data_IF_655626722809
#
_entry.id   IF_655626722809
#
_cell.length_a   1.000
_cell.length_b   1.000
_cell.length_c   1.000
_cell.angle_alpha   90.00
_cell.angle_beta   90.00
_cell.angle_gamma   90.00
#
_symmetry.space_group_name_H-M   'P 1'
#
loop_
_entity.id
_entity.type
_entity.pdbx_description
1 polymer ?
#
# COMPACT_ATOMS: atom_id res chain seq x y z
N UNK A 1 21.20 -28.14 -22.73
CA UNK A 1 21.73 -27.71 -21.83
C UNK A 1 21.85 -28.59 -20.51
N UNK A 2 22.49 -29.97 -20.55
CA UNK A 2 22.71 -30.79 -18.89
C UNK A 2 23.26 -29.76 -18.52
N UNK A 3 22.41 -30.02 -17.23
CA UNK A 3 22.88 -29.23 -15.69
C UNK A 3 23.72 -30.55 -15.50
N UNK A 4 24.67 -30.30 -14.81
CA UNK A 4 25.77 -31.00 -13.87
C UNK A 4 25.64 -31.03 -12.01
N UNK A 5 24.94 -31.34 -11.39
CA UNK A 5 24.71 -31.53 -9.77
C UNK A 5 25.37 -32.87 -9.19
N UNK A 6 26.07 -32.37 -8.01
CA UNK A 6 26.83 -33.73 -7.07
C UNK A 6 25.01 -34.53 -6.38
N UNK A 7 24.92 -35.81 -7.27
CA UNK A 7 23.40 -36.39 -6.77
C UNK A 7 23.93 -36.73 -5.18
N UNK A 8 23.51 -36.60 -3.55
CA UNK A 8 23.14 -37.36 -2.89
C UNK A 8 23.36 -38.32 -2.59
N UNK A 9 23.01 -39.55 -3.65
CA UNK A 9 23.21 -40.68 -3.73
C UNK A 9 24.42 -41.81 -4.26
N UNK A 10 25.06 -40.82 -5.35
CA UNK A 10 25.79 -41.70 -6.39
C UNK A 10 26.79 -40.94 -5.53
N UNK A 11 27.33 -39.99 -4.48
CA UNK A 11 28.38 -38.77 -4.09
C UNK A 11 29.24 -38.34 -5.44
N UNK A 12 28.78 -37.88 -6.93
CA UNK A 12 29.60 -37.84 -7.68
C UNK A 12 28.53 -36.69 -8.21
N UNK A 13 29.01 -35.90 -9.13
CA UNK A 13 28.90 -34.78 -10.51
C UNK A 13 28.51 -36.17 -11.40
N UNK A 14 26.99 -35.53 -11.27
CA UNK A 14 26.05 -36.08 -12.53
C UNK A 14 25.04 -35.69 -13.65
N UNK A 15 25.25 -35.55 -14.80
CA UNK A 15 23.49 -34.97 -15.52
C UNK A 15 22.95 -35.23 -14.70
N UNK A 16 21.90 -34.27 -14.08
CA UNK A 16 20.79 -34.30 -13.92
C UNK A 16 19.42 -33.33 -14.35
N UNK A 17 17.87 -33.93 -14.50
CA UNK A 17 16.82 -33.44 -14.95
C UNK A 17 16.31 -33.09 -14.29
N UNK A 18 15.27 -31.67 -14.59
CA UNK A 18 14.24 -31.13 -13.57
C UNK A 18 13.03 -31.93 -13.92
N UNK A 19 12.27 -32.75 -12.79
CA UNK A 19 11.31 -33.14 -12.68
C UNK A 19 9.75 -31.76 -12.60
N UNK A 20 8.44 -32.19 -13.17
CA UNK A 20 7.86 -31.02 -11.98
C UNK A 20 6.91 -32.01 -11.55
N UNK A 21 6.20 -31.74 -10.46
CA UNK A 21 5.03 -32.84 -9.50
C UNK A 21 4.27 -31.53 -9.00
N UNK A 22 3.13 -32.24 -9.11
CA UNK A 22 2.07 -31.21 -8.15
C UNK A 22 2.03 -31.74 -6.57
N UNK A 23 2.24 -30.76 -5.82
CA UNK A 23 2.08 -31.00 -4.58
C UNK A 23 1.14 -30.42 -3.73
N UNK A 24 1.08 -30.43 -2.47
CA UNK A 24 -0.23 -29.65 -1.68
C UNK A 24 0.76 -29.16 -0.15
N UNK A 25 0.66 -27.66 0.08
CA UNK A 25 0.87 -27.57 0.91
C UNK A 25 0.03 -26.58 1.90
N UNK A 26 0.31 -27.15 3.17
CA UNK A 26 -1.23 -26.50 4.13
C UNK A 26 -0.52 -24.54 4.60
N UNK A 27 -1.27 -23.74 3.79
CA UNK A 27 -0.06 -22.19 4.85
C UNK A 27 -1.69 -21.49 5.05
N UNK A 28 -1.61 -21.19 6.50
CA UNK A 28 -2.51 -20.67 7.23
C UNK A 28 -4.05 -21.32 7.24
N UNK A 29 -3.64 -22.78 7.59
CA UNK A 29 -4.82 -23.57 7.49
C UNK A 29 -5.46 -23.79 6.29
N UNK A 30 -5.58 -23.68 5.50
CA UNK A 30 -5.80 -23.50 3.77
C UNK A 30 -4.61 -24.96 3.08
N UNK A 31 -5.53 -25.83 2.42
CA UNK A 31 -4.29 -26.36 1.09
C UNK A 31 -4.73 -25.57 -0.04
N UNK A 32 -2.70 -25.98 -0.87
CA UNK A 32 -2.79 -25.01 -1.82
C UNK A 32 -1.98 -25.80 -2.63
N UNK A 33 -2.55 -26.29 -3.94
CA UNK A 33 -2.07 -27.14 -4.65
C UNK A 33 -1.01 -26.23 -5.71
N UNK A 34 0.12 -27.05 -5.68
CA UNK A 34 1.63 -25.59 -6.08
C UNK A 34 2.65 -26.97 -7.10
N UNK A 35 3.40 -26.67 -8.34
CA UNK A 35 3.64 -27.41 -8.77
C UNK A 35 5.22 -27.24 -8.71
N UNK A 36 5.64 -28.30 -7.69
CA UNK A 36 7.26 -28.34 -7.32
C UNK A 36 8.10 -29.05 -8.36
N UNK A 37 9.46 -28.23 -8.37
CA UNK A 37 10.73 -28.93 -8.84
C UNK A 37 11.30 -29.80 -8.33
N UNK A 38 11.85 -30.93 -8.64
CA UNK A 38 13.08 -31.68 -8.20
C UNK A 38 14.26 -31.89 -9.04
N UNK A 39 15.38 -32.05 -9.06
CA UNK A 39 16.43 -33.00 -9.53
C UNK A 39 16.16 -34.56 -9.60
N UNK A 40 16.53 -34.96 -10.86
CA UNK A 40 16.32 -36.44 -10.82
C UNK A 40 17.94 -36.60 -11.72
N UNK A 41 18.64 -37.41 -11.08
CA UNK A 41 19.85 -37.69 -11.69
C UNK A 41 19.28 -39.09 -12.52
N UNK A 42 19.94 -38.64 -13.87
CA UNK A 42 19.83 -39.30 -14.81
C UNK A 42 20.52 -40.84 -14.81
N UNK A 43 21.55 -41.23 -14.06
CA UNK A 43 22.31 -42.34 -13.76
C UNK A 43 21.84 -42.90 -12.71
N UNK A 44 21.19 -42.57 -11.65
CA UNK A 44 20.20 -43.48 -10.47
C UNK A 44 19.21 -43.22 -9.97
N UNK A 45 18.53 -42.32 -11.18
CA UNK A 45 16.97 -42.02 -10.98
C UNK A 45 16.63 -41.59 -9.41
N UNK A 46 17.68 -41.02 -8.95
CA UNK A 46 17.55 -40.46 -7.52
C UNK A 46 16.66 -39.31 -7.85
N UNK A 47 15.83 -38.45 -7.29
CA UNK A 47 15.13 -37.26 -6.64
C UNK A 47 15.74 -36.72 -5.83
N UNK A 48 16.10 -35.41 -5.63
CA UNK A 48 16.32 -34.73 -4.86
C UNK A 48 16.55 -33.33 -5.49
N UNK A 49 16.26 -32.66 -4.15
CA UNK A 49 15.86 -30.76 -3.78
C UNK A 49 17.47 -30.69 -4.19
N UNK A 50 17.77 -29.83 -5.13
CA UNK A 50 19.14 -29.00 -5.47
C UNK A 50 19.14 -27.66 -5.00
N UNK A 51 20.47 -27.16 -3.76
CA UNK A 51 20.19 -25.42 -3.84
C UNK A 51 19.49 -24.84 -4.57
N UNK A 52 18.74 -23.77 -3.99
CA UNK A 52 18.04 -23.29 -4.30
C UNK A 52 16.71 -23.48 -5.52
N UNK A 53 16.32 -24.96 -5.70
CA UNK A 53 15.17 -25.53 -6.07
C UNK A 53 14.07 -25.34 -4.65
N UNK A 54 14.76 -25.56 -3.61
CA UNK A 54 14.20 -25.67 -2.42
C UNK A 54 13.05 -24.28 -2.02
N UNK A 55 13.87 -23.34 -2.41
CA UNK A 55 13.16 -21.75 -2.26
C UNK A 55 12.26 -21.66 -3.31
N UNK A 56 12.86 -21.72 -4.48
CA UNK A 56 11.93 -21.86 -5.40
C UNK A 56 10.49 -22.36 -5.69
N UNK A 57 10.65 -23.61 -4.98
CA UNK A 57 9.60 -24.17 -4.51
C UNK A 57 8.48 -23.57 -3.60
N UNK A 58 9.18 -23.44 -2.58
CA UNK A 58 8.87 -22.35 -0.99
C UNK A 58 7.66 -21.01 -1.88
N UNK A 59 8.35 -20.49 -3.01
CA UNK A 59 7.91 -19.30 -3.76
C UNK A 59 6.98 -19.65 -4.38
N UNK A 60 7.01 -20.90 -5.09
CA UNK A 60 5.78 -21.29 -6.02
C UNK A 60 4.81 -21.61 -5.25
N UNK A 61 4.84 -21.93 -3.85
CA UNK A 61 3.68 -22.48 -3.17
C UNK A 61 3.29 -21.16 -2.46
N UNK A 62 3.87 -20.37 -1.66
CA UNK A 62 3.47 -18.70 -1.86
C UNK A 62 2.90 -18.14 -2.88
N UNK A 63 3.29 -18.38 -4.07
CA UNK A 63 2.71 -17.66 -4.93
C UNK A 63 1.09 -18.05 -5.31
N UNK A 64 1.42 -19.64 -5.17
CA UNK A 64 -0.23 -20.17 -5.34
C UNK A 64 -1.22 -19.68 -4.56
N UNK A 65 -0.82 -19.65 -2.96
CA UNK A 65 -1.82 -19.01 -1.89
C UNK A 65 -2.05 -18.02 -1.92
N UNK A 66 -1.42 -16.81 -2.91
CA UNK A 66 -1.56 -15.39 -2.65
C UNK A 66 -2.80 -15.60 -4.24
N UNK A 67 -2.65 -16.11 -4.98
CA UNK A 67 -3.49 -16.18 -6.22
C UNK A 67 -4.77 -16.82 -6.19
N UNK A 68 -4.57 -18.08 -4.97
CA UNK A 68 -6.04 -18.45 -4.68
C UNK A 68 -6.92 -17.57 -3.60
N UNK A 69 -6.27 -17.11 -3.12
CA UNK A 69 -6.94 -16.47 -1.33
C UNK A 69 -6.60 -14.68 -1.46
N UNK A 70 -5.33 -14.40 -1.63
CA UNK A 70 -5.23 -12.92 -1.61
C UNK A 70 -5.29 -11.89 -2.87
N UNK A 71 -5.53 -13.16 -4.01
CA UNK A 71 -5.72 -12.12 -5.29
C UNK A 71 -7.30 -11.25 -5.39
N UNK A 72 -7.03 -9.98 -5.83
CA UNK A 72 -7.87 -8.68 -5.88
C UNK A 72 -9.03 -9.38 -6.37
N UNK A 73 -10.69 -9.14 -5.94
CA UNK A 73 -11.64 -9.99 -6.80
C UNK A 73 -12.04 -8.48 -8.01
N UNK A 74 -12.78 -8.90 -8.77
CA UNK A 74 -13.04 -8.16 -9.84
C UNK A 74 -13.98 -7.11 -9.47
N UNK A 75 -14.85 -7.29 -8.70
CA UNK A 75 -15.62 -6.15 -7.78
C UNK A 75 -14.94 -4.99 -6.65
N UNK A 76 -13.51 -5.28 -6.10
CA UNK A 76 -12.88 -4.62 -5.61
C UNK A 76 -12.35 -3.99 -6.78
N UNK A 77 -11.57 -4.41 -8.04
CA UNK A 77 -10.78 -3.67 -9.10
C UNK A 77 -11.62 -2.83 -9.48
N UNK A 78 -12.97 -2.55 -10.01
CA UNK A 78 -13.97 -1.67 -10.35
C UNK A 78 -14.59 -0.69 -9.45
N UNK A 79 -14.40 -1.12 -8.40
CA UNK A 79 -14.63 -0.50 -7.06
C UNK A 79 -13.11 0.77 -6.25
N UNK A 80 -12.04 0.36 -7.15
CA UNK A 80 -10.94 1.03 -6.82
C UNK A 80 -10.34 1.94 -8.19
N UNK A 81 -10.97 1.07 -9.38
CA UNK A 81 -10.95 2.12 -10.54
C UNK A 81 -11.97 3.53 -10.43
N UNK A 82 -13.16 3.00 -9.61
CA UNK A 82 -14.32 3.92 -9.79
C UNK A 82 -14.15 5.00 -8.84
N UNK A 83 -13.39 4.76 -7.59
CA UNK A 83 -12.98 5.47 -6.48
C UNK A 83 -12.34 6.70 -7.02
N UNK A 84 -11.53 6.47 -8.29
CA UNK A 84 -10.36 7.86 -8.39
C UNK A 84 -11.40 8.42 -9.72
N UNK A 85 -12.27 8.05 -10.58
CA UNK A 85 -12.97 8.24 -11.44
C UNK A 85 -12.51 8.16 -13.19
N UNK A 86 -11.39 6.57 -12.66
CA UNK A 86 -11.06 6.41 -13.83
C UNK A 86 -11.65 5.52 -15.04
N UNK A 87 -11.60 5.36 -16.01
CA UNK A 87 -11.71 4.47 -17.14
C UNK A 87 -10.89 3.16 -17.00
N UNK A 88 -11.26 1.74 -18.12
CA UNK A 88 -10.46 0.97 -17.47
C UNK A 88 -9.11 1.24 -18.30
N UNK A 89 -9.39 2.15 -19.60
CA UNK A 89 -8.15 2.77 -20.28
C UNK A 89 -7.03 2.93 -19.26
N UNK A 90 -8.02 4.39 -18.95
CA UNK A 90 -6.68 5.18 -18.27
C UNK A 90 -6.21 4.99 -16.92
N UNK A 91 -6.95 4.19 -16.26
CA UNK A 91 -6.47 3.03 -15.36
C UNK A 91 -5.08 2.21 -15.35
N UNK A 92 -5.15 1.69 -16.25
CA UNK A 92 -4.22 1.16 -17.10
C UNK A 92 -3.00 1.63 -17.92
N UNK A 93 -2.98 2.56 -18.29
CA UNK A 93 -2.27 3.88 -18.39
C UNK A 93 -1.45 4.27 -17.24
N UNK A 94 -1.98 5.01 -16.24
CA UNK A 94 -1.69 4.98 -14.97
C UNK A 94 -1.10 4.17 -14.47
N UNK A 95 -1.49 2.95 -14.20
CA UNK A 95 -0.28 1.69 -13.88
C UNK A 95 0.52 1.34 -15.03
N UNK A 96 0.93 1.74 -15.99
CA UNK A 96 1.54 1.22 -16.72
C UNK A 96 1.28 -0.07 -17.58
N UNK A 97 -0.40 -0.52 -17.14
CA UNK A 97 -0.78 -1.81 -17.97
C UNK A 97 -0.99 -1.68 -19.58
N UNK A 98 -0.46 -3.17 -19.94
CA UNK A 98 -1.70 -3.18 -21.92
C UNK A 98 -2.81 -2.33 -21.34
N UNK A 99 -2.86 -2.02 -23.26
CA UNK A 99 -4.59 -1.34 -23.00
C UNK A 99 -5.75 -2.44 -22.34
N UNK A 100 -5.18 -3.85 -22.86
CA UNK A 100 -6.44 -5.04 -22.57
C UNK A 100 -6.40 -5.42 -21.02
N UNK A 101 -5.44 -5.00 -20.14
CA UNK A 101 -4.95 -5.62 -19.01
C UNK A 101 -6.09 -5.68 -17.98
N UNK A 102 -6.34 -4.47 -17.78
CA UNK A 102 -7.30 -4.37 -16.84
C UNK A 102 -8.75 -4.40 -17.12
N UNK A 103 -8.92 -4.89 -18.17
CA UNK A 103 -10.48 -5.45 -18.37
C UNK A 103 -10.45 -6.57 -18.77
N UNK A 104 -9.31 -7.24 -18.92
CA UNK A 104 -9.23 -9.09 -18.51
C UNK A 104 -9.01 -9.01 -16.80
N UNK A 105 -8.75 -8.42 -16.16
CA UNK A 105 -8.76 -8.54 -14.79
C UNK A 105 -10.30 -8.23 -14.00
N UNK A 106 -11.09 -7.28 -14.02
CA UNK A 106 -11.84 -6.95 -14.08
C UNK A 106 -13.25 -7.92 -14.58
N UNK A 107 -12.58 -9.11 -15.66
CA UNK A 107 -13.29 -10.34 -16.19
C UNK A 107 -13.23 -10.99 -15.11
N UNK A 108 -12.30 -10.94 -14.13
CA UNK A 108 -11.96 -12.52 -13.62
C UNK A 108 -10.40 -13.35 -13.84
N UNK A 109 -9.71 -12.78 -14.44
CA UNK A 109 -8.12 -12.97 -14.98
C UNK A 109 -7.65 -12.69 -13.69
N UNK A 110 -6.53 -13.42 -12.91
CA UNK A 110 -5.86 -13.21 -12.24
C UNK A 110 -4.58 -12.38 -12.44
N UNK A 111 -4.29 -11.26 -11.52
CA UNK A 111 -3.24 -10.72 -12.03
C UNK A 111 -1.92 -10.99 -11.84
N UNK A 112 -0.76 -11.08 -12.30
CA UNK A 112 0.57 -11.60 -11.88
C UNK A 112 0.88 -10.52 -10.54
N UNK A 113 2.37 -11.57 -9.79
CA UNK A 113 2.40 -10.77 -8.79
C UNK A 113 2.92 -9.34 -8.88
N UNK A 114 3.50 -8.30 -10.38
CA UNK A 114 4.09 -7.81 -10.32
C UNK A 114 2.63 -6.51 -10.50
N UNK A 115 2.07 -6.83 -10.73
CA UNK A 115 0.26 -5.90 -11.05
C UNK A 115 -0.39 -6.00 -9.99
N UNK A 116 -0.14 -7.41 -9.12
CA UNK A 116 -1.08 -7.33 -7.61
C UNK A 116 -0.61 -6.27 -7.05
N UNK A 117 1.18 -5.95 -6.98
CA UNK A 117 1.50 -4.94 -6.57
C UNK A 117 1.00 -4.14 -6.60
N UNK A 118 1.34 -3.17 -7.85
CA UNK A 118 0.90 -1.95 -8.28
C UNK A 118 -0.68 -1.72 -7.83
N UNK A 119 -1.53 -2.58 -7.88
CA UNK A 119 -3.39 -2.60 -7.75
C UNK A 119 -3.10 -1.85 -6.68
N UNK A 120 -2.51 -2.73 -5.15
CA UNK A 120 -2.37 -2.67 -4.43
C UNK A 120 -1.75 -1.28 -3.75
N UNK A 121 -0.85 -0.77 -4.09
CA UNK A 121 -0.44 0.73 -4.25
C UNK A 121 -1.51 1.82 -4.52
N UNK A 122 -1.88 1.58 -5.49
CA UNK A 122 -2.84 2.08 -5.70
C UNK A 122 -3.96 2.34 -5.22
N UNK A 123 -4.03 1.74 -4.16
CA UNK A 123 -5.32 1.80 -3.31
C UNK A 123 -4.54 2.83 -2.64
N UNK A 124 -3.71 3.21 -2.40
CA UNK A 124 -3.16 4.38 -1.22
C UNK A 124 -3.38 5.71 -2.75
N UNK A 125 -3.85 6.85 -1.98
CA UNK A 125 -4.19 8.31 -2.31
C UNK A 125 -3.53 8.63 -3.08
N UNK A 126 -2.18 9.20 -2.44
CA UNK A 126 -0.72 9.56 -2.53
C UNK A 126 -0.12 8.74 -3.62
N UNK A 127 0.13 7.50 -3.38
CA UNK A 127 0.75 6.55 -4.53
C UNK A 127 0.10 6.84 -6.05
N UNK A 128 -1.00 6.73 -5.75
CA UNK A 128 -1.74 7.29 -7.09
C UNK A 128 -2.01 8.39 -7.70
N UNK A 129 -1.43 9.21 -7.27
CA UNK A 129 -1.54 10.59 -7.49
C UNK A 129 -0.15 10.90 -8.10
N UNK A 130 0.99 10.11 -7.52
CA UNK A 130 1.99 10.10 -7.91
C UNK A 130 2.73 9.56 -9.77
N UNK A 131 1.76 8.14 -9.22
CA UNK A 131 1.58 7.51 -11.06
C UNK A 131 0.50 7.83 -11.85
N UNK A 132 -0.37 8.76 -11.40
CA UNK A 132 -1.21 9.48 -11.93
C UNK A 132 -0.33 10.55 -12.94
N UNK A 133 0.12 11.65 -12.62
CA UNK A 133 1.28 12.43 -12.29
C UNK A 133 2.17 12.16 -14.00
N UNK A 134 2.89 11.07 -13.05
CA UNK A 134 4.18 10.26 -14.64
C UNK A 134 3.56 10.20 -15.33
N UNK A 135 2.41 9.57 -15.65
CA UNK A 135 1.31 9.31 -16.99
C UNK A 135 0.20 10.07 -17.40
N UNK A 136 0.07 11.34 -16.95
CA UNK A 136 -1.17 12.02 -17.16
C UNK A 136 -1.09 12.59 -18.53
N UNK A 137 -0.01 12.84 -19.21
CA UNK A 137 -0.18 13.41 -20.71
C UNK A 137 -0.49 12.41 -21.85
N UNK A 138 -0.54 11.10 -21.29
CA UNK A 138 -1.39 10.27 -22.44
C UNK A 138 -2.95 9.43 -21.89
N UNK A 139 -3.28 10.89 -21.26
CA UNK A 139 -4.57 10.60 -21.14
C UNK A 139 -5.60 11.51 -21.35
N UNK A 140 -6.63 11.63 -22.32
CA UNK A 140 -7.20 12.61 -22.71
C UNK A 140 -7.86 13.42 -21.22
N UNK A 141 -7.77 15.02 -22.10
CA UNK A 141 -8.36 15.90 -20.69
C UNK A 141 -9.55 15.86 -20.36
N UNK A 142 -10.56 15.30 -20.55
CA UNK A 142 -11.80 15.26 -19.83
C UNK A 142 -11.77 14.09 -19.03
N UNK A 143 -10.79 13.06 -19.10
CA UNK A 143 -10.84 12.32 -18.58
C UNK A 143 -10.52 12.66 -16.85
N UNK A 144 -9.14 13.39 -17.57
CA UNK A 144 -8.28 13.93 -16.32
C UNK A 144 -9.08 14.62 -15.24
N UNK A 145 -10.05 15.75 -15.77
CA UNK A 145 -10.43 16.44 -15.67
C UNK A 145 -11.60 15.69 -14.23
N UNK A 146 -12.01 14.18 -15.26
CA UNK A 146 -12.65 13.27 -14.05
C UNK A 146 -11.83 12.92 -12.72
N UNK A 147 -10.63 12.01 -13.01
CA UNK A 147 -9.79 11.83 -12.29
C UNK A 147 -9.76 12.79 -11.17
N UNK A 148 -8.86 14.13 -11.51
CA UNK A 148 -8.65 14.97 -10.64
C UNK A 148 -9.59 15.51 -9.63
N UNK A 149 -11.29 15.41 -9.94
CA UNK A 149 -12.52 15.81 -9.37
C UNK A 149 -12.72 14.51 -8.49
N UNK A 150 -12.18 13.02 -8.74
CA UNK A 150 -12.80 12.42 -7.52
C UNK A 150 -12.34 12.43 -6.41
N UNK A 151 -13.20 11.44 -5.83
CA UNK A 151 -12.62 11.86 -3.89
C UNK A 151 -11.76 10.91 -3.98
N UNK A 152 -11.08 10.07 -4.33
CA UNK A 152 -10.01 9.14 -4.62
C UNK A 152 -8.78 9.60 -4.58
N UNK A 153 -8.62 11.12 -5.37
CA UNK A 153 -7.98 11.43 -5.82
C UNK A 153 -7.50 12.82 -5.17
N UNK A 154 -9.08 13.55 -4.34
CA UNK A 154 -8.65 15.05 -3.56
C UNK A 154 -7.86 14.27 -2.73
N UNK A 155 -8.97 12.97 -1.58
CA UNK A 155 -8.04 12.10 -0.57
C UNK A 155 -6.77 12.44 -0.59
N UNK A 156 -5.66 12.19 -1.57
CA UNK A 156 -4.37 12.50 -1.54
C UNK A 156 -3.77 13.70 -1.03
N UNK A 157 -4.44 14.98 -1.49
CA UNK A 157 -4.39 15.95 -0.91
C UNK A 157 -5.14 16.13 0.56
N UNK A 158 -5.00 15.30 1.35
CA UNK A 158 -5.30 15.45 3.04
C UNK A 158 -3.96 14.84 3.91
N UNK A 159 -4.56 15.62 5.02
CA UNK A 159 -3.12 15.38 5.91
C UNK A 159 -2.86 13.74 6.12
N UNK A 160 -3.20 12.87 5.90
CA UNK A 160 -3.62 11.48 5.80
C UNK A 160 -1.84 10.71 5.51
N UNK A 161 -1.42 11.62 4.54
CA UNK A 161 -0.21 11.31 3.96
C UNK A 161 1.14 12.58 4.60
N UNK A 162 1.84 11.77 5.43
CA UNK A 162 3.14 12.42 5.64
C UNK A 162 4.17 12.93 4.73
N UNK A 163 3.86 11.78 3.17
CA UNK A 163 4.80 11.31 2.77
C UNK A 163 5.05 13.23 1.70
N UNK A 164 3.76 13.74 1.57
CA UNK A 164 3.60 15.66 1.06
C UNK A 164 4.56 16.39 1.99
N UNK A 165 4.72 15.97 3.52
CA UNK A 165 5.06 17.08 4.10
C UNK A 165 6.93 16.66 3.63
N UNK A 166 7.53 15.71 3.47
CA UNK A 166 8.99 15.91 3.30
C UNK A 166 9.12 16.40 1.73
N UNK A 167 8.35 16.25 1.17
CA UNK A 167 8.59 17.54 -0.33
C UNK A 167 8.38 18.31 -0.53
N UNK A 168 7.83 19.11 0.60
CA UNK A 168 7.55 20.93 0.84
C UNK A 168 8.29 20.86 1.90
N UNK A 169 9.61 20.36 2.69
CA UNK A 169 11.15 20.44 3.29
C UNK A 169 12.29 20.31 2.71
N UNK A 170 13.21 21.29 3.23
CA UNK A 170 14.62 20.95 2.25
C UNK A 170 15.32 19.77 2.96
N UNK A 171 16.37 19.17 2.39
CA UNK A 171 17.41 17.99 2.71
C UNK A 171 17.58 18.16 4.26
N UNK A 172 17.95 19.65 4.45
CA UNK A 172 18.79 20.02 5.83
C UNK A 172 17.33 20.08 7.12
N UNK A 173 16.43 20.75 6.56
CA UNK A 173 15.25 20.26 7.80
C UNK A 173 14.58 19.11 7.67
N UNK A 174 14.79 17.79 6.74
CA UNK A 174 14.66 16.75 6.97
C UNK A 174 15.50 15.88 7.96
N UNK A 175 16.83 16.53 7.44
CA UNK A 175 17.96 15.94 8.40
C UNK A 175 17.92 16.57 10.19
N UNK A 176 17.74 17.36 9.84
CA UNK A 176 17.06 17.92 11.62
C UNK A 176 16.41 17.39 12.05
N UNK A 177 15.10 16.96 11.28
CA UNK A 177 14.00 16.58 12.12
C UNK A 177 14.18 15.31 12.35
N UNK A 178 14.95 14.51 11.90
CA UNK A 178 15.46 13.12 11.84
C UNK A 178 16.48 12.77 12.79
N UNK A 179 17.80 13.41 13.05
CA UNK A 179 18.82 14.09 14.08
C UNK A 179 17.55 13.96 15.61
N UNK A 180 16.87 15.33 15.53
CA UNK A 180 16.50 15.69 16.58
C UNK A 180 15.31 14.32 17.05
N UNK A 181 14.51 13.81 16.50
CA UNK A 181 13.57 12.21 16.54
C UNK A 181 14.48 11.39 17.17
N UNK A 182 15.67 11.00 16.67
CA UNK A 182 16.96 9.90 17.20
C UNK A 182 16.80 10.19 18.51
N UNK A 183 17.70 11.95 18.67
CA UNK A 183 18.28 12.26 20.37
C UNK A 183 16.97 12.47 20.98
N UNK A 184 15.55 12.58 20.60
CA UNK A 184 14.30 12.44 21.55
C UNK A 184 13.57 11.12 21.80
N UNK A 185 14.22 10.19 20.81
CA UNK A 185 13.86 8.31 21.26
C UNK A 185 11.94 8.47 20.52
N UNK A 186 12.04 9.57 19.54
CA UNK A 186 10.62 9.85 18.85
C UNK A 186 10.58 9.07 17.97
N UNK A 187 9.91 8.80 17.02
CA UNK A 187 9.52 8.62 15.54
C UNK A 187 9.52 9.89 14.56
N UNK A 188 10.08 9.53 13.54
CA UNK A 188 10.00 11.32 12.92
C UNK A 188 8.33 11.88 13.22
N UNK A 189 7.46 11.30 12.61
CA UNK A 189 6.12 11.87 12.44
C UNK A 189 5.80 12.26 14.12
N UNK A 190 6.04 11.83 15.24
CA UNK A 190 5.86 11.82 16.37
C UNK A 190 6.40 13.45 16.66
N UNK A 191 7.96 13.47 16.42
CA UNK A 191 8.86 14.67 16.09
C UNK A 191 8.20 15.94 15.79
N UNK A 192 7.65 15.47 14.05
CA UNK A 192 6.81 16.75 13.56
C UNK A 192 5.57 17.35 14.74
N UNK A 193 4.93 16.29 15.10
CA UNK A 193 4.01 16.24 15.97
C UNK A 193 4.01 17.20 17.21
N UNK A 194 5.60 17.22 17.51
CA UNK A 194 5.94 17.80 18.75
C UNK A 194 6.14 19.25 18.40
N UNK A 195 6.65 19.50 17.17
CA UNK A 195 7.12 20.85 16.34
C UNK A 195 6.13 21.38 15.74
N UNK A 196 5.03 21.03 15.69
CA UNK A 196 4.23 21.57 15.08
C UNK A 196 3.23 21.78 16.66
N UNK A 197 2.89 20.96 17.28
CA UNK A 197 2.29 21.27 18.64
C UNK A 197 3.40 22.90 19.09
N UNK A 198 4.94 22.60 19.53
CA UNK A 198 5.89 23.85 19.66
C UNK A 198 5.20 25.00 19.06
N UNK A 199 5.01 24.86 17.74
CA UNK A 199 4.83 26.28 16.85
C UNK A 199 3.75 26.56 16.76
N UNK A 200 2.34 25.90 17.30
CA UNK A 200 0.86 26.22 17.09
C UNK A 200 0.75 26.67 18.30
N UNK A 201 1.15 26.19 19.24
CA UNK A 201 0.39 26.78 20.90
C UNK A 201 1.58 27.62 21.93
N UNK A 202 3.02 27.63 21.25
CA UNK A 202 3.60 28.98 21.46
C UNK A 202 2.69 30.18 21.57
N UNK A 203 1.92 30.67 20.28
CA UNK A 203 0.88 31.44 20.13
C UNK A 203 -0.25 31.65 20.95
N UNK A 204 -1.01 30.46 21.07
CA UNK A 204 -2.12 30.75 22.07
C UNK A 204 -1.30 30.86 23.35
N UNK A 205 -0.28 30.37 23.97
CA UNK A 205 0.27 30.16 25.80
C UNK A 205 0.43 31.96 25.24
N UNK A 206 1.40 32.32 24.49
CA UNK A 206 1.76 33.67 24.84
C UNK A 206 0.59 34.61 24.72
N UNK A 207 -0.48 34.69 23.95
CA UNK A 207 -1.90 35.21 23.87
C UNK A 207 -2.18 34.99 25.25
N UNK A 208 -2.76 34.50 26.28
CA UNK A 208 -3.05 33.83 27.39
C UNK A 208 -2.22 34.68 28.72
N UNK A 209 -0.69 34.59 28.32
CA UNK A 209 0.59 35.21 28.82
C UNK A 209 -0.39 36.76 29.06
N UNK A 210 0.04 37.16 28.09
CA UNK A 210 -0.12 38.38 27.79
C UNK A 210 -1.56 38.74 27.97
N UNK A 211 -2.36 38.20 27.81
CA UNK A 211 -3.57 38.61 28.25
C UNK A 211 -4.14 39.37 29.81
N UNK A 212 -3.64 40.74 29.84
CA UNK A 212 -3.99 41.12 31.27
C UNK A 212 -5.59 41.55 31.15
N UNK A 213 -6.29 40.65 31.93
CA UNK A 213 -7.80 40.78 31.85
C UNK A 213 -8.26 42.18 32.83
N UNK A 214 -8.14 43.02 32.76
CA UNK A 214 -9.18 44.21 33.32
C UNK A 214 -9.94 43.36 34.46
N UNK A 215 -9.75 43.56 35.72
CA UNK A 215 -10.90 43.79 36.37
C UNK A 215 -11.87 44.01 35.93
N UNK A 216 -12.76 42.70 35.82
CA UNK A 216 -14.27 43.08 35.20
C UNK A 216 -14.56 41.90 35.25
N UNK A 217 -15.53 41.74 36.66
CA UNK A 217 -16.92 41.01 36.95
C UNK A 217 -16.44 39.95 35.93
N UNK A 218 -15.88 38.90 36.79
CA UNK A 218 -16.00 37.19 36.39
C UNK A 218 -17.48 37.04 36.46
N UNK A 219 -18.55 36.99 35.29
CA UNK A 219 -20.07 36.97 35.89
C UNK A 219 -19.62 35.10 35.67
N UNK A 220 -20.50 34.71 36.97
CA UNK A 220 -20.05 32.70 36.24
C UNK A 220 -21.63 32.52 36.02
N UNK A 221 -21.65 31.75 34.83
CA UNK A 221 -22.65 31.51 33.87
C UNK A 221 -22.87 30.24 34.17
N UNK A 222 -24.08 30.51 35.55
CA UNK A 222 -24.68 29.40 36.55
C UNK A 222 -25.14 28.44 35.34
N UNK A 223 -24.94 26.93 34.86
CA UNK A 223 -25.15 26.17 34.34
C UNK A 223 -26.50 25.56 33.60
N UNK A 224 -27.30 26.64 34.22
CA UNK A 224 -28.83 26.34 34.46
C UNK A 224 -29.73 26.73 33.28
N UNK A 225 -29.37 27.64 32.18
CA UNK A 225 -30.08 27.97 31.27
C UNK A 225 -30.43 27.22 30.18
N UNK A 226 -30.13 25.92 29.94
CA UNK A 226 -29.81 25.41 28.88
C UNK A 226 -30.99 24.25 28.69
N UNK A 227 -31.83 23.82 29.70
CA UNK A 227 -33.14 23.05 29.21
C UNK A 227 -34.80 23.56 28.83
N UNK A 228 -34.67 24.91 28.53
CA UNK A 228 -36.21 25.30 28.40
C UNK A 228 -36.33 25.95 26.89
N UNK A 229 -35.75 25.59 25.97
CA UNK A 229 -35.96 25.64 24.80
C UNK A 229 -36.17 24.39 23.27
N UNK A 230 -37.01 23.42 24.15
CA UNK A 230 -37.71 22.16 23.15
C UNK A 230 -39.01 21.76 23.65
N UNK A 231 -40.08 23.00 24.00
CA UNK A 231 -41.94 22.36 23.67
C UNK A 231 -42.17 23.45 23.54
N UNK A 232 -42.49 23.85 22.59
CA UNK A 232 -43.90 24.44 21.76
C UNK A 232 -44.19 24.80 20.29
N UNK A 233 -44.49 23.57 19.53
CA UNK A 233 -44.94 24.18 18.06
C UNK A 233 -45.54 23.03 17.29
N UNK A 234 -46.81 22.46 18.57
CA UNK A 234 -47.64 21.84 17.53
C UNK A 234 -48.75 22.18 18.09
N UNK A 235 -49.59 22.80 16.27
CA UNK A 235 -50.59 22.93 16.35
C UNK A 235 -50.84 22.98 14.94
#
# INVERSE_FOLDING_TARGET
>A
MSMQLSCPRCGKTRDVETVEREEKVTIRGREVPFTARFSRCMTCGEEFEAPGQLDANLDAAREAYTRLYEAPKPEELVALRTRYGASQKAFSIILGFGELTMNSYENGATPDSTNRLLLKLAAKPYIFKEMYTINKDRIGAIQRQRIEASKGFQSAMRWDGLEALSASLTALQCEKIEVCAEKSGLSVPEQIARYVGCASFQDYTRLYAEARWTSGTTRQISATSMLANSVSGAA
#
